data_IF_990509061079
#
_entry.id   IF_990509061079
#
_cell.length_a   1.000
_cell.length_b   1.000
_cell.length_c   1.000
_cell.angle_alpha   90.00
_cell.angle_beta   90.00
_cell.angle_gamma   90.00
#
_symmetry.space_group_name_H-M   'P 1'
#
loop_
_entity.id
_entity.type
_entity.pdbx_description
1 polymer ?
#
# COMPACT_ATOMS: atom_id res chain seq x y z
N UNK A 1 -11.52 21.15 31.47
CA UNK A 1 -11.48 20.48 30.42
C UNK A 1 -9.84 21.07 29.65
N UNK A 2 -9.10 19.67 29.66
CA UNK A 2 -7.49 19.92 28.80
C UNK A 2 -7.92 19.49 27.81
N UNK A 3 -7.73 20.40 26.29
CA UNK A 3 -7.50 19.41 25.06
C UNK A 3 -6.28 19.37 25.02
N UNK A 4 -6.03 18.03 24.95
CA UNK A 4 -4.73 17.34 24.38
C UNK A 4 -4.40 17.39 22.97
N UNK A 5 -3.95 18.57 23.08
CA UNK A 5 -3.29 18.98 21.62
C UNK A 5 -1.93 18.02 21.23
N UNK A 6 -2.01 16.65 20.71
CA UNK A 6 -1.19 15.85 20.38
C UNK A 6 -0.56 16.83 19.19
N UNK A 7 0.41 17.27 19.48
CA UNK A 7 1.14 18.11 18.99
C UNK A 7 1.92 16.99 17.34
N UNK A 8 1.10 15.88 16.69
CA UNK A 8 1.64 15.05 15.55
C UNK A 8 2.25 15.92 14.87
N UNK A 9 3.70 15.99 14.91
CA UNK A 9 4.97 16.29 14.51
C UNK A 9 4.93 15.81 13.14
N UNK A 10 4.42 16.58 11.84
CA UNK A 10 4.42 16.12 10.66
C UNK A 10 6.08 15.50 10.31
N UNK A 11 6.04 14.48 9.71
CA UNK A 11 7.43 13.75 9.85
C UNK A 11 7.66 14.57 8.21
N UNK A 12 9.50 15.10 8.42
CA UNK A 12 9.61 16.12 7.40
C UNK A 12 10.18 15.05 6.58
N UNK A 13 9.64 14.97 5.48
CA UNK A 13 10.12 13.71 3.95
C UNK A 13 11.17 14.85 3.51
N UNK A 14 11.18 15.93 3.48
CA UNK A 14 12.46 16.95 2.55
C UNK A 14 13.98 16.16 2.47
N UNK A 15 13.70 15.04 3.79
CA UNK A 15 15.03 14.70 4.20
C UNK A 15 14.98 12.82 3.36
N UNK A 16 13.82 12.69 2.88
CA UNK A 16 14.15 11.74 1.88
C UNK A 16 15.02 11.39 0.81
N UNK A 17 15.66 10.88 -0.14
CA UNK A 17 16.21 10.13 -0.91
C UNK A 17 15.53 9.99 -2.19
N UNK A 18 15.22 10.33 -3.10
CA UNK A 18 14.82 9.42 -4.40
C UNK A 18 15.11 8.25 -4.05
N UNK A 19 14.70 7.09 -4.33
CA UNK A 19 14.69 5.74 -4.87
C UNK A 19 15.67 5.93 -6.41
N UNK A 20 16.79 5.50 -6.37
CA UNK A 20 17.69 5.26 -7.37
C UNK A 20 17.82 3.80 -8.02
N UNK A 21 16.63 2.88 -7.37
CA UNK A 21 17.14 1.44 -7.45
C UNK A 21 18.37 0.83 -6.87
N UNK A 22 18.76 1.78 -5.21
CA UNK A 22 19.68 1.19 -4.79
C UNK A 22 18.80 1.25 -3.21
N UNK A 23 19.36 0.62 -2.08
CA UNK A 23 19.26 0.74 -0.72
C UNK A 23 17.22 1.06 -0.55
N UNK A 24 16.46 -0.12 -1.38
CA UNK A 24 15.33 -0.15 -1.02
C UNK A 24 14.65 -0.57 0.16
N UNK A 25 15.17 -1.51 0.91
CA UNK A 25 14.68 -1.47 2.15
C UNK A 25 14.40 -0.32 3.05
N UNK A 26 15.54 0.51 2.80
CA UNK A 26 15.84 1.48 3.82
C UNK A 26 15.00 2.64 3.38
N UNK A 27 14.95 2.74 2.32
CA UNK A 27 14.62 3.92 1.63
C UNK A 27 12.62 3.35 1.87
N UNK A 28 12.36 2.37 1.58
CA UNK A 28 10.70 1.69 1.94
C UNK A 28 10.32 1.87 3.63
N UNK A 29 11.12 1.28 3.98
CA UNK A 29 11.04 1.09 5.54
C UNK A 29 10.71 3.10 5.87
N UNK A 30 11.39 3.73 5.59
CA UNK A 30 11.13 5.49 5.99
C UNK A 30 9.44 5.86 5.25
N UNK A 31 9.29 5.03 4.37
CA UNK A 31 7.88 5.86 3.48
C UNK A 31 7.22 5.04 4.25
N UNK A 32 6.82 3.87 5.18
CA UNK A 32 6.02 3.27 5.35
C UNK A 32 5.86 3.90 6.84
N UNK A 33 6.93 4.32 7.77
CA UNK A 33 6.90 5.10 8.66
C UNK A 33 6.18 6.51 8.42
N UNK A 34 6.59 7.25 7.61
CA UNK A 34 5.77 8.57 7.07
C UNK A 34 4.26 8.30 7.05
N UNK A 35 3.68 7.11 6.18
CA UNK A 35 2.62 6.57 5.73
C UNK A 35 2.02 6.39 7.33
N UNK A 36 1.94 5.64 8.00
CA UNK A 36 1.43 5.39 9.39
C UNK A 36 1.28 6.44 9.92
N UNK A 37 2.11 7.35 10.19
CA UNK A 37 1.72 8.72 10.71
C UNK A 37 0.66 9.67 10.07
N UNK A 38 0.45 9.19 8.62
CA UNK A 38 -0.19 9.90 8.07
C UNK A 38 -1.77 9.32 8.19
N UNK A 39 -1.91 7.68 9.04
CA UNK A 39 -2.94 6.96 8.71
C UNK A 39 -3.40 6.74 7.86
N UNK A 40 -2.80 6.61 6.63
CA UNK A 40 -2.65 6.19 4.84
C UNK A 40 -1.98 4.71 4.97
N UNK A 41 -1.38 3.99 5.69
CA UNK A 41 -0.33 2.94 4.98
C UNK A 41 -1.69 1.56 4.45
N UNK A 42 -2.51 1.58 5.48
CA UNK A 42 -3.62 0.60 5.08
C UNK A 42 -3.96 0.58 3.47
N UNK A 43 -3.96 1.55 2.75
CA UNK A 43 -4.20 1.73 1.29
C UNK A 43 -2.74 0.94 0.04
N UNK A 44 -1.65 0.44 1.07
CA UNK A 44 -0.72 -0.82 0.72
C UNK A 44 -0.98 -1.82 0.45
N UNK A 45 -1.72 -2.10 1.88
CA UNK A 45 -1.78 -3.39 2.12
C UNK A 45 -3.53 -3.99 2.44
N UNK A 46 -4.70 -3.17 1.95
CA UNK A 46 -5.90 -3.43 1.29
C UNK A 46 -6.36 -2.93 0.52
N UNK A 47 -6.93 -3.77 -0.47
CA UNK A 47 -7.46 -3.33 -1.80
C UNK A 47 -9.08 -2.78 -0.84
N UNK A 48 -9.22 -1.95 -2.62
CA UNK A 48 -10.45 -1.10 -2.53
C UNK A 48 -11.32 -1.99 -1.81
N UNK A 49 -12.54 -1.72 -1.20
CA UNK A 49 -13.38 -1.65 -1.07
C UNK A 49 -14.47 -1.68 -1.63
N UNK A 50 -14.89 -2.63 -1.65
CA UNK A 50 -15.49 -3.24 -3.57
C UNK A 50 -17.30 -2.97 -2.56
N UNK A 51 -17.99 -2.42 -3.39
CA UNK A 51 -19.31 -2.09 -2.95
C UNK A 51 -20.02 -2.85 -3.24
N UNK A 52 -19.36 -4.21 -3.74
CA UNK A 52 -20.52 -4.98 -4.46
C UNK A 52 -20.47 -6.50 -3.19
N UNK A 53 -21.56 -6.54 -3.06
CA UNK A 53 -22.06 -7.86 -2.34
C UNK A 53 -21.26 -9.11 -2.54
N UNK A 54 -20.56 -10.13 -1.60
CA UNK A 54 -19.65 -10.86 -2.44
C UNK A 54 -21.05 -12.17 -2.96
N UNK A 55 -20.78 -12.34 -4.02
CA UNK A 55 -21.15 -12.96 -4.81
C UNK A 55 -20.00 -14.46 -4.81
N UNK A 56 -19.95 -15.44 -4.19
CA UNK A 56 -19.76 -16.60 -3.80
C UNK A 56 -19.09 -17.22 -5.36
N UNK A 57 -17.63 -17.06 -6.01
CA UNK A 57 -17.26 -18.23 -7.24
C UNK A 57 -16.53 -18.46 -6.93
N UNK A 58 -16.08 -19.42 -6.16
CA UNK A 58 -14.97 -20.17 -6.21
C UNK A 58 -15.28 -21.50 -7.64
N UNK A 59 -14.05 -22.07 -7.79
CA UNK A 59 -14.64 -23.07 -8.73
C UNK A 59 -15.11 -23.50 -10.23
N UNK A 60 -13.93 -23.26 -10.87
CA UNK A 60 -14.14 -24.65 -12.01
C UNK A 60 -12.56 -24.42 -12.58
N UNK A 61 -11.76 -25.37 -11.97
CA UNK A 61 -10.69 -25.97 -12.33
C UNK A 61 -10.81 -26.67 -14.34
N UNK A 62 -9.33 -26.90 -14.84
CA UNK A 62 -8.56 -28.02 -15.12
C UNK A 62 -8.31 -28.11 -15.97
N UNK A 63 -7.24 -28.91 -16.26
CA UNK A 63 -5.62 -28.76 -16.19
C UNK A 63 -4.20 -28.97 -17.06
N UNK A 64 -3.01 -29.08 -16.88
CA UNK A 64 -2.27 -29.89 -17.23
C UNK A 64 -0.95 -29.62 -17.24
N UNK A 65 -0.01 -30.57 -15.84
CA UNK A 65 1.29 -30.86 -15.64
C UNK A 65 2.71 -30.13 -16.26
N UNK A 66 3.22 -29.94 -15.14
CA UNK A 66 4.47 -30.74 -14.88
C UNK A 66 5.13 -30.54 -13.09
N UNK A 67 4.88 -31.40 -11.73
CA UNK A 67 5.59 -31.44 -11.22
C UNK A 67 6.76 -31.17 -10.78
N UNK A 68 6.60 -30.36 -9.34
CA UNK A 68 7.74 -30.14 -8.61
C UNK A 68 7.43 -29.18 -7.04
N UNK A 69 7.26 -30.17 -5.91
CA UNK A 69 7.28 -29.87 -4.69
C UNK A 69 8.28 -28.93 -4.14
N UNK A 70 7.60 -28.05 -2.93
CA UNK A 70 8.20 -26.77 -2.12
C UNK A 70 7.27 -25.96 -1.25
N UNK A 71 6.74 -27.15 -0.58
CA UNK A 71 6.43 -26.36 0.59
C UNK A 71 6.04 -24.89 1.75
N UNK A 72 4.82 -24.72 0.67
CA UNK A 72 4.12 -23.61 2.13
C UNK A 72 4.20 -23.09 2.86
N UNK A 73 4.32 -21.71 2.99
CA UNK A 73 3.74 -20.99 3.69
C UNK A 73 2.98 -19.89 2.80
N UNK A 74 1.75 -20.42 3.10
CA UNK A 74 0.53 -19.36 3.35
C UNK A 74 0.91 -18.80 4.61
N UNK A 75 1.02 -17.50 4.29
CA UNK A 75 0.75 -16.37 5.53
C UNK A 75 -0.57 -15.66 5.19
N UNK A 76 -1.52 -16.16 4.83
CA UNK A 76 -2.47 -15.78 5.12
C UNK A 76 -3.17 -15.40 6.80
N UNK A 77 -2.86 -14.55 7.75
CA UNK A 77 -3.66 -13.82 8.45
C UNK A 77 -3.14 -12.72 9.05
N UNK A 78 -4.24 -11.43 8.97
CA UNK A 78 -4.51 -10.92 9.83
C UNK A 78 -4.03 -9.59 10.44
N UNK A 79 -4.93 -8.59 9.70
CA UNK A 79 -5.33 -7.82 10.54
C UNK A 79 -7.02 -7.36 10.01
N UNK A 80 -7.76 -8.17 10.14
CA UNK A 80 -9.09 -7.31 9.81
C UNK A 80 -9.41 -6.33 11.07
N UNK A 81 -8.65 -5.16 10.07
CA UNK A 81 -9.40 -4.10 10.67
C UNK A 81 -10.45 -4.44 10.44
N UNK A 82 -11.83 -4.25 10.55
CA UNK A 82 -13.03 -3.90 10.56
C UNK A 82 -13.49 -2.28 10.42
N UNK A 83 -12.02 -1.52 10.53
CA UNK A 83 -12.98 -0.34 9.40
C UNK A 83 -13.57 -0.08 7.97
N UNK A 84 -14.98 -0.18 8.39
CA UNK A 84 -15.33 0.23 7.33
C UNK A 84 -14.79 1.12 6.34
N UNK A 85 -13.75 1.26 5.64
CA UNK A 85 -12.97 2.17 4.73
C UNK A 85 -14.12 2.92 4.25
N UNK A 86 -14.32 4.01 4.64
CA UNK A 86 -15.05 4.62 3.50
C UNK A 86 -14.65 4.97 1.60
N UNK A 87 -15.35 4.54 1.19
CA UNK A 87 -14.45 4.20 -0.56
C UNK A 87 -13.90 6.18 -0.63
N UNK A 88 -14.53 7.15 -0.53
CA UNK A 88 -13.94 8.13 -0.94
C UNK A 88 -12.90 8.36 0.18
N UNK A 89 -12.65 8.35 1.32
CA UNK A 89 -11.16 8.35 1.97
C UNK A 89 -10.18 7.56 1.39
N UNK A 90 -10.48 6.17 0.78
CA UNK A 90 -9.39 5.34 0.56
C UNK A 90 -9.21 6.15 -1.40
N UNK A 91 -9.67 6.49 -1.66
CA UNK A 91 -9.49 7.33 -2.95
C UNK A 91 -8.63 8.17 -2.94
N UNK A 92 -8.75 9.33 -1.72
CA UNK A 92 -7.87 10.06 -1.41
C UNK A 92 -7.07 9.94 -0.80
N UNK A 93 -6.57 8.63 -0.19
CA UNK A 93 -6.09 8.40 0.72
C UNK A 93 -4.76 7.62 -0.46
N UNK A 94 -5.22 7.24 -0.87
CA UNK A 94 -4.40 6.08 -2.55
C UNK A 94 -4.07 7.53 -3.31
N UNK A 95 -4.66 8.33 -4.52
CA UNK A 95 -3.75 9.55 -4.43
C UNK A 95 -2.57 9.93 -3.82
N UNK A 96 -2.65 10.55 -2.62
CA UNK A 96 -1.81 10.60 -2.18
C UNK A 96 -0.68 9.75 -1.37
N UNK A 97 -0.98 8.68 -1.38
CA UNK A 97 0.43 7.15 -1.21
C UNK A 97 0.81 7.29 -2.39
N UNK A 98 0.14 7.26 -3.50
CA UNK A 98 0.66 7.47 -4.94
C UNK A 98 1.55 8.41 -5.17
N UNK A 99 0.63 9.63 -5.21
CA UNK A 99 1.53 10.82 -5.11
C UNK A 99 3.41 11.21 -4.77
N UNK A 100 3.00 10.18 -2.88
CA UNK A 100 4.24 10.14 -2.60
C UNK A 100 5.68 9.13 -3.23
N UNK A 101 5.00 8.12 -3.47
CA UNK A 101 5.44 7.26 -4.23
C UNK A 101 6.32 7.72 -5.29
N UNK A 102 5.56 8.39 -6.35
CA UNK A 102 6.48 9.01 -7.10
C UNK A 102 7.00 9.86 -7.17
N UNK A 103 7.05 11.10 -6.63
CA UNK A 103 7.49 11.89 -6.36
C UNK A 103 9.25 11.57 -5.46
N UNK A 104 9.20 10.85 -4.96
CA UNK A 104 10.38 10.04 -3.91
C UNK A 104 10.77 8.80 -4.87
N UNK A 105 10.35 8.79 -6.39
CA UNK A 105 11.32 7.89 -6.95
C UNK A 105 12.24 8.47 -8.19
N UNK A 106 13.67 7.98 -8.57
CA UNK A 106 14.06 8.81 -9.85
C UNK A 106 13.40 8.69 -11.29
N UNK A 107 13.15 9.60 -12.27
CA UNK A 107 12.88 9.78 -13.23
C UNK A 107 12.65 8.12 -13.86
N UNK A 108 13.34 7.12 -14.54
CA UNK A 108 13.10 6.21 -14.70
C UNK A 108 12.29 5.19 -14.24
N UNK A 109 12.20 5.60 -12.78
CA UNK A 109 11.06 4.41 -11.97
C UNK A 109 9.45 5.31 -12.09
N UNK A 110 9.63 6.68 -12.16
CA UNK A 110 8.39 7.41 -12.35
C UNK A 110 7.95 6.98 -13.44
N UNK A 111 8.64 7.24 -14.66
CA UNK A 111 7.93 7.16 -15.95
C UNK A 111 7.45 5.47 -16.10
N UNK A 112 7.69 4.08 -15.25
CA UNK A 112 7.69 3.30 -15.31
C UNK A 112 6.23 2.84 -14.56
N UNK A 113 6.05 3.63 -12.90
CA UNK A 113 4.94 3.56 -12.46
C UNK A 113 3.98 4.23 -12.20
N UNK A 114 4.13 5.41 -13.40
CA UNK A 114 3.23 6.19 -13.77
C UNK A 114 1.97 5.94 -14.07
N UNK A 115 1.48 5.12 -14.72
CA UNK A 115 0.59 4.21 -15.60
C UNK A 115 -0.33 3.77 -14.30
N UNK A 116 0.32 3.53 -12.83
CA UNK A 116 -0.69 2.93 -12.11
C UNK A 116 -1.38 3.16 -11.57
N UNK A 117 -2.85 3.58 -11.27
CA UNK A 117 -3.63 3.70 -10.87
C UNK A 117 -3.54 3.50 -9.10
N UNK A 118 -3.22 2.45 -8.63
CA UNK A 118 -3.10 2.51 -7.05
C UNK A 118 -2.19 2.66 -6.73
N UNK A 119 -1.76 2.88 -5.51
CA UNK A 119 -0.57 3.32 -4.88
C UNK A 119 -0.36 1.69 -4.45
N UNK A 120 -0.95 0.86 -4.30
CA UNK A 120 -0.58 -0.79 -4.08
C UNK A 120 0.20 -1.11 -4.98
N UNK A 121 -0.23 -1.24 -7.08
CA UNK A 121 0.43 -1.66 -7.77
C UNK A 121 1.94 -0.70 -8.20
N UNK A 122 2.12 -0.12 -7.13
CA UNK A 122 3.78 0.79 -7.32
C UNK A 122 4.43 -0.15 -6.32
#
# INVERSE_FOLDING_TARGET
MSIKTSNKILPDLSKLEPLDGTNYRRWSQKLLIFFEQLEVDYVLTTDLPTSDPPTTTSTSSDPESSTGPLTAVAVTDQVKKDQVIDPEKYAKDNKTVRGHLLNHMSDPMFDLFVVQKSAKDI
#
